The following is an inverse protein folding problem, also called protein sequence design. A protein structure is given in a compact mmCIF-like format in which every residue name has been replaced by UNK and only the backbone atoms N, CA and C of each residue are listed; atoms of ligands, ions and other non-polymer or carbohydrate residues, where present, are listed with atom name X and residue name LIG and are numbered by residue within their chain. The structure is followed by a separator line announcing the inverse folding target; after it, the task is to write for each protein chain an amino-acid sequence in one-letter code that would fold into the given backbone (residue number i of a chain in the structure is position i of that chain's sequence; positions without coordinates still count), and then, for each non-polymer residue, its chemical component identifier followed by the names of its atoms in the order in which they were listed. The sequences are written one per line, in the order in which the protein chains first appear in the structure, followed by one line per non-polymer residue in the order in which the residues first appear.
data_IF_057519231087
#
_entry.id   IF_057519231087
#
_cell.length_a   1.000
_cell.length_b   1.000
_cell.length_c   1.000
_cell.angle_alpha   90.00
_cell.angle_beta   90.00
_cell.angle_gamma   90.00
#
_symmetry.space_group_name_H-M   'P 1'
#
loop_
_entity.id
_entity.type
_entity.pdbx_description
1 polymer ?
#
# COMPACT_ATOMS: atom_id res chain seq x y z
N UNK A 1 -0.68 -19.51 -8.37
CA UNK A 1 -2.07 -19.67 -7.34
C UNK A 1 -1.41 -19.32 -6.17
N UNK A 2 -1.55 -18.55 -5.41
CA UNK A 2 -0.92 -18.03 -3.94
C UNK A 2 -1.27 -19.64 -3.15
N UNK A 3 -1.12 -20.19 -2.74
CA UNK A 3 -0.74 -21.28 -1.79
C UNK A 3 -2.22 -21.50 -0.35
N UNK A 4 -2.99 -20.06 -0.57
CA UNK A 4 -3.67 -20.08 0.78
C UNK A 4 -5.28 -19.06 0.50
N UNK A 5 -5.94 -18.90 -0.79
CA UNK A 5 -6.72 -18.35 -1.28
C UNK A 5 -6.80 -16.46 -0.45
N UNK A 6 -5.61 -16.22 -0.33
CA UNK A 6 -4.88 -14.42 0.05
C UNK A 6 -4.67 -13.89 -1.18
N UNK A 7 -4.98 -12.63 -1.05
CA UNK A 7 -4.76 -11.44 -2.11
C UNK A 7 -3.93 -10.51 -1.22
N UNK A 8 -3.15 -9.58 -2.34
CA UNK A 8 -2.36 -8.93 -1.74
C UNK A 8 -3.09 -7.42 -1.68
N UNK A 9 -3.45 -6.20 -0.82
CA UNK A 9 -4.01 -4.73 -1.06
C UNK A 9 -3.22 -3.90 -1.68
N UNK A 10 -3.37 -3.26 -2.78
CA UNK A 10 -2.72 -2.28 -3.31
C UNK A 10 -3.48 -1.33 -3.18
N UNK A 11 -3.10 -0.01 -3.53
CA UNK A 11 -4.00 1.29 -3.55
C UNK A 11 -4.10 1.52 -5.20
N UNK A 12 -4.74 2.69 -5.71
CA UNK A 12 -4.85 3.09 -6.59
C UNK A 12 -3.51 3.39 -8.07
N UNK A 13 -2.52 3.31 -7.03
CA UNK A 13 -1.26 3.84 -8.24
C UNK A 13 -0.95 2.40 -8.21
N UNK A 14 -1.45 1.04 -8.13
CA UNK A 14 -1.03 -0.31 -8.26
C UNK A 14 -1.75 -0.51 -9.21
N UNK A 15 -1.57 -1.57 -10.33
CA UNK A 15 -2.29 -2.25 -11.43
C UNK A 15 -2.81 -3.24 -10.92
N UNK A 16 -4.25 -3.47 -11.33
CA UNK A 16 -4.95 -4.34 -10.88
C UNK A 16 -4.40 -5.66 -11.73
N UNK A 17 -4.27 -6.52 -11.09
CA UNK A 17 -3.73 -8.12 -11.37
C UNK A 17 -4.70 -9.38 -10.56
N UNK A 18 -4.38 -10.33 -10.69
CA UNK A 18 -5.09 -11.59 -10.21
C UNK A 18 -4.46 -12.10 -9.05
N UNK A 19 -3.61 -11.52 -8.22
CA UNK A 19 -3.12 -11.60 -6.89
C UNK A 19 -3.16 -10.07 -5.94
N UNK A 20 -2.98 -9.10 -6.56
CA UNK A 20 -2.85 -8.01 -6.25
C UNK A 20 -4.21 -6.98 -6.42
N UNK A 21 -5.28 -6.58 -5.75
CA UNK A 21 -6.55 -6.27 -5.60
C UNK A 21 -6.65 -4.66 -5.36
N UNK A 22 -6.92 -4.69 -6.06
CA UNK A 22 -6.81 -2.40 -6.33
C UNK A 22 -8.29 -2.09 -5.84
N UNK A 23 -8.84 -0.90 -5.21
CA UNK A 23 -9.90 -0.33 -5.07
C UNK A 23 -10.80 -0.37 -6.76
N UNK A 24 -12.32 -0.06 -6.44
CA UNK A 24 -13.11 0.27 -7.50
C UNK A 24 -13.02 1.72 -7.90
N UNK A 25 -12.52 1.55 -8.78
CA UNK A 25 -12.28 3.65 -9.49
C UNK A 25 -13.72 3.71 -10.17
N UNK A 26 -14.47 4.96 -9.38
CA UNK A 26 -15.75 5.19 -9.34
C UNK A 26 -16.68 4.10 -9.44
N UNK A 27 -17.02 3.99 -8.20
CA UNK A 27 -18.13 2.49 -7.51
C UNK A 27 -19.16 3.21 -8.27
N UNK A 28 -20.13 2.41 -8.29
CA UNK A 28 -21.63 2.66 -9.19
C UNK A 28 -22.79 1.97 -8.38
N UNK A 29 -22.54 0.62 -7.58
CA UNK A 29 -23.16 0.33 -6.36
C UNK A 29 -22.81 0.46 -4.97
N UNK A 30 -23.70 0.23 -4.23
CA UNK A 30 -23.20 -0.26 -2.83
C UNK A 30 -22.75 -1.20 -2.47
N UNK A 31 -22.54 -2.28 -3.12
CA UNK A 31 -21.80 -3.68 -2.69
C UNK A 31 -20.19 -2.57 -2.79
N UNK A 32 -19.75 -2.18 -4.13
CA UNK A 32 -18.92 -1.54 -4.80
C UNK A 32 -17.91 -0.50 -3.55
N UNK A 33 -19.01 0.25 -3.34
CA UNK A 33 -18.88 1.15 -2.16
C UNK A 33 -18.28 0.49 -0.35
N UNK A 34 -19.36 -0.53 -0.03
CA UNK A 34 -19.03 -1.20 0.68
C UNK A 34 -17.57 -1.95 0.75
N UNK A 35 -17.16 -2.24 -0.22
CA UNK A 35 -16.13 -3.53 -0.52
C UNK A 35 -14.86 -1.99 -0.38
N UNK A 36 -14.68 -1.14 -1.03
CA UNK A 36 -14.22 0.51 -1.23
C UNK A 36 -14.00 0.68 0.65
N UNK A 37 -14.63 1.03 1.22
CA UNK A 37 -14.55 1.04 2.46
C UNK A 37 -14.35 -0.14 3.45
N UNK A 38 -14.17 -1.37 3.25
CA UNK A 38 -13.21 -2.39 3.78
C UNK A 38 -12.07 -2.43 3.31
N UNK A 39 -11.91 -2.31 2.23
CA UNK A 39 -10.59 -1.93 1.37
C UNK A 39 -9.32 -0.67 1.85
N UNK A 40 -9.91 0.65 2.49
CA UNK A 40 -9.93 1.43 2.93
C UNK A 40 -9.23 1.20 4.31
N UNK A 41 -10.73 0.57 5.20
CA UNK A 41 -10.42 0.34 6.22
C UNK A 41 -8.80 -1.17 6.60
N UNK A 42 -8.49 -1.59 6.09
CA UNK A 42 -7.16 -2.85 5.71
C UNK A 42 -6.37 -2.10 5.34
N UNK A 43 -6.46 -1.02 4.85
CA UNK A 43 -4.97 -0.51 4.24
C UNK A 43 -4.20 0.64 5.11
N UNK A 44 -5.64 1.57 5.83
CA UNK A 44 -5.49 2.56 6.98
C UNK A 44 -3.98 1.82 8.10
N UNK A 45 -4.12 0.66 8.31
CA UNK A 45 -3.31 -0.08 9.47
C UNK A 45 -1.40 0.08 8.67
N UNK A 46 -1.32 -0.19 7.70
CA UNK A 46 -0.03 -0.06 6.70
C UNK A 46 -0.12 1.00 6.89
N UNK A 47 -0.93 2.01 6.32
CA UNK A 47 -0.58 3.73 5.80
C UNK A 47 0.27 4.52 7.47
N UNK A 48 -0.89 3.78 8.83
CA UNK A 48 -0.41 4.58 9.78
C UNK A 48 1.17 3.81 10.10
N UNK A 49 1.12 2.12 10.04
CA UNK A 49 3.03 2.16 10.25
C UNK A 49 3.71 2.75 9.58
N UNK A 50 3.49 3.31 8.24
CA UNK A 50 4.43 4.20 7.53
C UNK A 50 4.75 4.79 7.91
N UNK A 51 3.46 5.85 8.36
CA UNK A 51 3.53 7.20 9.03
C UNK A 51 4.26 7.41 10.37
N UNK A 52 4.58 6.57 11.02
CA UNK A 52 5.48 6.04 12.66
C UNK A 52 6.64 5.78 11.97
N UNK A 53 6.44 5.00 11.23
CA UNK A 53 8.40 4.69 10.43
C UNK A 53 8.78 6.31 10.12
N UNK A 54 8.55 6.73 9.13
CA UNK A 54 8.83 8.22 8.30
C UNK A 54 8.60 9.13 9.84
N UNK A 55 8.10 9.03 10.40
CA UNK A 55 7.82 10.61 11.70
C UNK A 55 8.97 9.88 12.76
N UNK A 56 9.43 9.05 12.90
CA UNK A 56 10.31 8.18 13.98
C UNK A 56 11.57 8.37 13.22
N UNK A 57 12.36 7.97 11.89
CA UNK A 57 13.24 7.89 10.93
C UNK A 57 13.09 9.10 9.78
N UNK A 58 13.26 10.35 10.39
CA UNK A 58 13.49 11.03 9.11
C UNK A 58 14.06 11.19 8.11
N UNK A 59 15.31 10.13 7.82
CA UNK A 59 15.77 9.28 6.79
C UNK A 59 15.16 8.69 5.68
N UNK A 60 13.93 8.35 6.12
CA UNK A 60 12.86 7.67 4.77
C UNK A 60 11.67 8.46 5.24
N UNK A 61 11.67 9.60 5.76
CA UNK A 61 10.50 10.63 5.42
C UNK A 61 10.42 11.29 4.19
N UNK A 62 10.09 11.55 3.50
CA UNK A 62 9.22 12.38 1.82
C UNK A 62 10.84 13.54 2.08
N UNK A 63 10.98 14.32 3.16
CA UNK A 63 11.66 15.46 3.30
C UNK A 63 13.03 15.04 2.72
N UNK A 64 13.40 13.54 2.87
CA UNK A 64 14.88 13.14 2.99
C UNK A 64 14.73 12.12 2.11
N UNK A 65 14.06 11.74 1.18
CA UNK A 65 14.19 11.06 -0.31
C UNK A 65 15.79 9.94 0.07
N UNK A 66 15.56 8.80 -0.07
CA UNK A 66 16.26 7.92 0.27
C UNK A 66 17.18 7.80 -1.61
N UNK A 67 18.16 8.22 -1.52
CA UNK A 67 18.98 8.54 -2.49
C UNK A 67 19.51 7.11 -2.89
N UNK A 68 19.52 5.81 -2.56
CA UNK A 68 20.05 4.60 -2.52
C UNK A 68 19.23 3.59 -3.67
N UNK A 69 20.38 2.83 -4.34
CA UNK A 69 19.88 1.68 -4.91
C UNK A 69 18.46 0.76 -3.92
N UNK A 70 17.43 -0.01 -4.50
CA UNK A 70 16.54 -0.68 -3.48
C UNK A 70 17.03 -1.75 -2.96
N UNK A 71 18.44 -2.67 -3.27
CA UNK A 71 18.74 -3.05 -2.01
C UNK A 71 19.38 -2.37 -0.64
N UNK A 72 20.10 -1.47 -1.07
CA UNK A 72 20.69 -0.80 -0.02
C UNK A 72 19.17 0.14 0.50
N UNK A 73 18.16 0.87 -0.15
CA UNK A 73 17.04 1.56 0.56
C UNK A 73 16.37 0.25 1.19
N UNK A 74 16.33 -1.12 0.79
CA UNK A 74 15.87 -2.18 1.80
C UNK A 74 16.35 -2.38 3.10
N UNK A 75 17.67 -2.54 3.19
CA UNK A 75 18.28 -2.51 4.06
C UNK A 75 17.97 -1.30 5.10
N UNK A 76 18.08 -0.11 5.33
CA UNK A 76 18.02 0.92 5.46
C UNK A 76 16.47 1.02 6.28
N UNK A 77 15.62 0.56 5.52
CA UNK A 77 13.66 -0.06 5.89
C UNK A 77 14.12 -0.83 6.95
N UNK A 78 14.53 -2.37 6.67
CA UNK A 78 14.75 -3.13 7.01
C UNK A 78 15.63 -2.54 8.70
N UNK A 79 16.72 -1.91 8.89
CA UNK A 79 17.21 -0.93 10.19
C UNK A 79 16.13 -0.53 11.03
N UNK A 80 15.37 0.54 10.41
CA UNK A 80 14.32 1.86 10.90
C UNK A 80 13.70 0.44 11.26
N UNK A 81 12.62 -0.28 11.01
CA UNK A 81 11.75 -1.61 11.69
C UNK A 81 12.22 -2.25 12.66
N UNK A 82 13.95 -2.56 12.86
CA UNK A 82 14.74 -3.08 13.84
C UNK A 82 14.67 -1.91 15.09
N UNK A 83 15.15 -1.14 14.78
CA UNK A 83 15.45 0.02 15.69
C UNK A 83 13.87 0.30 15.83
N UNK A 84 12.77 0.63 15.43
CA UNK A 84 11.54 0.47 16.12
C UNK A 84 10.88 -0.20 16.81
N UNK A 85 11.39 -1.37 16.62
CA UNK A 85 10.79 -2.53 17.57
C UNK A 85 11.54 -2.16 19.01
N UNK A 86 12.71 -1.99 19.03
CA UNK A 86 13.89 -1.55 20.08
C UNK A 86 13.52 -0.48 20.86
N UNK A 87 12.95 0.08 20.57
CA UNK A 87 12.63 1.32 20.98
C UNK A 87 11.14 1.44 21.63
N UNK A 88 10.24 0.19 21.13
CA UNK A 88 8.82 0.02 21.94
C UNK A 88 9.39 -0.88 23.01
N UNK A 89 10.18 -2.06 22.86
CA UNK A 89 10.31 -3.26 24.29
C UNK A 89 11.02 -1.99 25.25
N UNK A 90 11.93 -0.96 25.03
CA UNK A 90 12.58 0.24 25.47
C UNK A 90 11.81 1.32 26.05
N UNK A 91 9.98 1.38 26.08
CA UNK A 91 9.17 2.45 26.05
C UNK A 91 9.61 3.54 26.12
N UNK A 92 10.02 3.89 24.34
CA UNK A 92 10.12 5.00 24.31
C UNK A 92 8.24 5.23 23.28
N UNK A 93 8.16 6.76 23.26
CA UNK A 93 6.69 7.23 23.27
C UNK A 93 6.71 6.78 21.90
N UNK A 94 5.37 6.54 21.12
CA UNK A 94 4.95 6.71 19.63
C UNK A 94 5.11 7.94 19.48
N UNK A 95 5.32 8.52 18.12
CA UNK A 95 4.73 9.91 17.64
C UNK A 95 3.58 10.05 17.80
N UNK A 96 2.98 11.59 17.88
CA UNK A 96 2.23 11.92 17.64
C UNK A 96 0.94 11.57 16.99
N UNK A 97 0.09 11.38 16.88
CA UNK A 97 -1.06 11.48 15.96
C UNK A 97 -0.80 12.87 14.45
N UNK A 98 -0.96 13.87 15.10
CA UNK A 98 -0.20 15.28 14.76
C UNK A 98 1.40 14.50 13.90
N UNK A 99 2.54 14.24 14.12
CA UNK A 99 3.07 13.92 13.35
C UNK A 99 3.08 12.84 12.76
N UNK A 100 2.20 12.04 12.49
CA UNK A 100 2.13 10.18 11.77
C UNK A 100 1.07 11.27 10.87
N UNK A 101 0.31 12.29 10.86
CA UNK A 101 -0.77 12.85 9.97
C UNK A 101 -0.02 13.51 9.19
N UNK A 102 1.09 14.06 9.50
CA UNK A 102 1.78 14.90 8.54
C UNK A 102 2.74 14.23 7.95
N UNK A 103 2.85 13.06 8.04
CA UNK A 103 3.86 11.77 6.83
C UNK A 103 2.75 11.47 6.30
N UNK A 104 1.45 11.21 6.62
CA UNK A 104 0.47 10.67 5.77
C UNK A 104 0.34 11.39 4.66
N UNK A 105 -0.86 12.90 4.86
CA UNK A 105 -0.75 13.78 4.04
C UNK A 105 -0.38 14.39 2.99
N UNK A 106 1.70 13.79 3.07
CA UNK A 106 2.10 14.28 2.06
C UNK A 106 2.58 12.99 0.89
N UNK A 107 1.78 11.87 1.18
CA UNK A 107 1.62 11.36 -0.40
C UNK A 107 1.17 11.88 -1.48
N UNK A 108 1.99 12.80 -2.47
CA UNK A 108 1.69 13.25 -3.64
C UNK A 108 -0.01 12.03 -4.34
N UNK A 109 -0.68 12.87 -5.03
CA UNK A 109 -1.28 12.19 -5.80
C UNK A 109 -0.46 11.34 -6.69
N UNK A 110 -0.89 9.99 -6.90
CA UNK A 110 0.02 9.46 -7.74
C UNK A 110 0.31 10.16 -8.86
N UNK A 111 1.56 10.84 -9.26
CA UNK A 111 2.06 10.71 -10.50
C UNK A 111 2.42 9.58 -11.37
N UNK A 112 1.63 9.65 -12.14
CA UNK A 112 1.56 8.57 -12.43
C UNK A 112 3.03 8.01 -13.07
N UNK A 113 2.74 7.11 -12.24
CA UNK A 113 4.22 5.99 -12.08
C UNK A 113 4.37 5.94 -13.21
N UNK A 114 5.84 5.79 -13.91
CA UNK A 114 5.99 5.65 -15.42
C UNK A 114 6.02 4.18 -15.31
N UNK A 115 5.07 3.64 -16.63
CA UNK A 115 4.69 2.41 -17.15
C UNK A 115 5.61 2.21 -17.15
N UNK A 116 6.61 1.41 -16.23
CA UNK A 116 7.93 0.75 -16.51
C UNK A 116 7.39 -0.48 -17.51
N UNK A 117 7.30 -0.44 -19.08
CA UNK A 117 6.99 -1.42 -19.28
C UNK A 117 6.37 -2.60 -19.22
N UNK A 118 5.63 -2.98 -18.97
CA UNK A 118 5.37 -4.94 -18.99
C UNK A 118 4.70 -5.22 -20.50
N UNK A 119 5.57 -5.39 -21.08
CA UNK A 119 5.50 -6.44 -22.01
C UNK A 119 4.14 -6.69 -22.74
N UNK A 120 4.20 -6.38 -23.95
CA UNK A 120 2.82 -6.58 -25.25
C UNK A 120 2.38 -7.94 -24.89
N UNK A 121 0.87 -7.56 -25.21
CA UNK A 121 -0.33 -8.76 -25.48
C UNK A 121 -0.84 -9.41 -24.23
N UNK A 122 -0.02 -9.52 -23.51
CA UNK A 122 -0.38 -10.32 -22.40
C UNK A 122 -1.13 -10.04 -21.23
N UNK A 123 -0.79 -8.16 -21.11
CA UNK A 123 -1.38 -7.50 -20.10
C UNK A 123 -2.64 -7.32 -19.98
N UNK A 124 -3.89 -7.63 -21.50
CA UNK A 124 -5.24 -7.39 -21.74
C UNK A 124 -5.68 -8.52 -20.49
N UNK A 125 -5.12 -10.03 -20.66
CA UNK A 125 -5.60 -11.06 -20.42
C UNK A 125 -5.58 -10.96 -18.61
N UNK A 126 -4.26 -10.56 -18.07
CA UNK A 126 -4.06 -10.13 -16.45
C UNK A 126 -5.22 -9.53 -16.18
N UNK A 127 -5.36 -8.17 -16.52
CA UNK A 127 -6.15 -7.32 -16.25
C UNK A 127 -7.39 -7.28 -16.29
N UNK A 128 -7.82 -7.97 -17.61
CA UNK A 128 -8.95 -8.54 -17.59
C UNK A 128 -9.63 -9.98 -16.32
N UNK A 129 -8.52 -10.55 -16.29
CA UNK A 129 -8.29 -11.40 -14.84
C UNK A 129 -8.69 -11.08 -13.54
N UNK A 130 -7.80 -10.36 -13.33
CA UNK A 130 -7.96 -9.18 -11.91
C UNK A 130 -9.39 -8.45 -11.51
N UNK A 131 -9.61 -7.99 -12.72
CA UNK A 131 -11.16 -7.47 -12.69
C UNK A 131 -12.73 -8.60 -12.55
N UNK A 132 -12.35 -9.89 -12.76
CA UNK A 132 -13.60 -10.95 -12.73
C UNK A 132 -13.27 -11.20 -11.41
N UNK A 133 -11.75 -11.42 -11.00
CA UNK A 133 -11.32 -11.59 -9.64
C UNK A 133 -12.32 -10.88 -9.00
N UNK A 134 -12.00 -9.85 -8.55
CA UNK A 134 -12.25 -8.66 -8.06
C UNK A 134 -13.85 -8.61 -7.80
N UNK A 135 -14.50 -8.92 -9.17
CA UNK A 135 -15.83 -8.48 -9.19
C UNK A 135 -16.73 -9.65 -8.37
N UNK A 136 -15.81 -10.98 -8.99
CA UNK A 136 -16.41 -12.39 -7.66
C UNK A 136 -16.35 -12.10 -6.14
N UNK A 137 -15.03 -11.43 -5.94
CA UNK A 137 -14.68 -11.23 -4.06
C UNK A 137 -16.20 -10.07 -3.79
N UNK A 138 -16.25 -9.16 -4.34
CA UNK A 138 -17.68 -7.92 -3.97
C UNK A 138 -18.88 -8.40 -4.04
N UNK A 139 -19.15 -9.62 -5.58
CA UNK A 139 -20.71 -10.26 -5.43
C UNK A 139 -21.12 -11.10 -4.47
N UNK A 140 -19.72 -11.75 -4.18
CA UNK A 140 -19.51 -12.74 -3.21
C UNK A 140 -19.75 -12.47 -1.38
N UNK A 141 -19.20 -11.40 -0.99
CA UNK A 141 -19.08 -10.79 -0.08
C UNK A 141 -19.21 -9.50 0.42
N UNK A 142 -20.07 -8.44 -0.35
CA UNK A 142 -20.14 -7.50 0.23
C UNK A 142 -21.88 -7.11 -1.01
#
# INVERSE_FOLDING_TARGET
RGERDSWLLGDSGYGLLPWLITPVPNPQNVAEERFNTAHKACRSTVERCNGVLKSRFRSISRQRILIYDPVKAGKIVNACCTLHNVMILKGYPLPTEQEIEAEMDNNLPADEAPNDGIVEMDTVTIVQNGRRLRNQIIRENF
#
